data_IF_188880965436
#
_entry.id   IF_188880965436
#
_cell.length_a   1.000
_cell.length_b   1.000
_cell.length_c   1.000
_cell.angle_alpha   90.00
_cell.angle_beta   90.00
_cell.angle_gamma   90.00
#
_symmetry.space_group_name_H-M   'P 1'
#
loop_
_entity.id
_entity.type
_entity.pdbx_description
1 polymer ?
#
# COMPACT_ATOMS: atom_id res chain seq x y z
N UNK A 1 1.00 21.95 20.64
CA UNK A 1 1.26 20.68 19.81
C UNK A 1 0.80 19.91 19.45
N UNK A 2 0.45 19.86 17.85
CA UNK A 2 -0.52 18.23 17.70
C UNK A 2 0.84 17.33 17.63
N UNK A 3 0.40 15.94 17.96
CA UNK A 3 1.26 14.97 16.97
C UNK A 3 0.03 13.98 16.74
N UNK A 4 0.57 13.00 16.31
CA UNK A 4 -0.01 11.77 15.24
C UNK A 4 0.67 10.67 16.56
N UNK A 5 -1.18 9.62 16.57
CA UNK A 5 -0.95 8.64 17.48
C UNK A 5 -1.43 7.61 16.51
N UNK A 6 -0.24 6.39 16.34
CA UNK A 6 -0.99 4.96 16.56
C UNK A 6 -1.10 4.24 17.51
N UNK A 7 -2.37 3.98 16.92
CA UNK A 7 -3.08 3.12 18.15
C UNK A 7 -2.70 1.69 17.58
N UNK A 8 -2.95 1.42 16.72
CA UNK A 8 -2.80 -0.82 15.93
C UNK A 8 -1.61 -0.62 14.65
N UNK A 9 -1.07 -1.31 14.98
CA UNK A 9 -0.05 -1.89 13.52
C UNK A 9 -0.63 -3.52 12.93
N UNK A 10 -1.28 -3.85 11.69
CA UNK A 10 -1.60 -4.44 10.85
C UNK A 10 -0.39 -4.95 10.18
N UNK A 11 -0.26 -6.40 10.20
CA UNK A 11 0.63 -7.09 9.25
C UNK A 11 0.05 -8.02 8.27
N UNK A 12 0.34 -8.09 7.06
CA UNK A 12 -0.10 -9.68 6.61
C UNK A 12 1.39 -10.06 5.43
N UNK A 13 1.15 -11.47 5.31
CA UNK A 13 2.26 -11.80 4.95
C UNK A 13 1.97 -12.94 3.66
N UNK A 14 2.19 -12.70 2.86
CA UNK A 14 2.21 -14.07 1.63
C UNK A 14 3.81 -14.24 1.22
N UNK A 15 3.83 -15.67 0.86
CA UNK A 15 4.66 -16.45 0.51
C UNK A 15 5.42 -16.19 -1.09
N UNK A 16 6.66 -16.82 -0.91
CA UNK A 16 7.14 -16.24 -2.48
C UNK A 16 6.57 -16.92 -3.30
N UNK A 17 6.63 -18.45 -3.02
CA UNK A 17 5.48 -19.68 -3.79
C UNK A 17 4.06 -19.06 -3.90
N UNK A 18 3.73 -18.60 -3.65
CA UNK A 18 2.16 -17.68 -3.64
C UNK A 18 1.90 -16.79 -3.99
N UNK A 19 3.46 -15.90 -3.82
CA UNK A 19 3.36 -14.83 -5.13
C UNK A 19 3.67 -15.29 -6.50
N UNK A 20 4.59 -15.97 -6.58
CA UNK A 20 4.80 -16.86 -7.89
C UNK A 20 3.06 -17.43 -8.53
N UNK A 21 2.35 -17.98 -7.30
CA UNK A 21 0.92 -18.80 -8.17
C UNK A 21 0.34 -17.01 -8.38
N UNK A 22 0.33 -16.36 -7.65
CA UNK A 22 -0.76 -15.31 -8.13
C UNK A 22 -0.56 -14.38 -9.48
N UNK A 23 1.14 -13.94 -9.93
CA UNK A 23 1.54 -13.73 -11.13
C UNK A 23 1.04 -14.40 -12.42
N UNK A 24 1.21 -16.09 -12.16
CA UNK A 24 0.59 -16.82 -12.90
C UNK A 24 -0.59 -16.16 -13.63
N UNK A 25 -1.76 -16.44 -12.22
CA UNK A 25 -3.19 -16.35 -12.19
C UNK A 25 -3.36 -14.53 -12.75
N UNK A 26 -2.49 -14.07 -12.29
CA UNK A 26 -2.71 -12.19 -13.11
C UNK A 26 -2.23 -12.54 -14.33
N UNK A 27 -1.56 -12.90 -15.41
CA UNK A 27 -1.18 -13.20 -16.59
C UNK A 27 -1.93 -13.41 -17.35
N UNK A 28 -2.82 -14.93 -16.58
CA UNK A 28 -3.61 -15.45 -17.31
C UNK A 28 -4.93 -15.07 -17.52
N UNK A 29 -5.29 -13.91 -16.02
CA UNK A 29 -6.82 -13.27 -15.81
C UNK A 29 -6.45 -12.30 -16.98
N UNK A 30 -5.66 -11.10 -16.73
CA UNK A 30 -5.93 -9.84 -17.49
C UNK A 30 -5.03 -10.18 -18.99
N UNK A 31 -4.19 -10.99 -19.04
CA UNK A 31 -3.73 -11.35 -20.58
C UNK A 31 -3.99 -12.52 -21.20
N UNK A 32 -4.73 -13.80 -20.67
CA UNK A 32 -5.13 -15.09 -21.48
C UNK A 32 -3.64 -15.89 -21.56
N UNK A 33 -2.47 -15.24 -20.75
CA UNK A 33 -1.17 -15.93 -21.16
C UNK A 33 -1.18 -17.39 -20.02
N UNK A 34 -1.52 -18.60 -20.52
CA UNK A 34 -1.21 -19.92 -20.25
C UNK A 34 0.13 -19.98 -19.98
N UNK A 35 0.41 -20.13 -18.67
CA UNK A 35 1.50 -20.21 -17.84
C UNK A 35 2.31 -21.84 -17.00
N UNK A 36 1.32 -22.77 -17.51
CA UNK A 36 1.12 -23.78 -16.90
C UNK A 36 2.48 -24.37 -17.13
N UNK A 37 2.96 -24.14 -18.35
CA UNK A 37 4.91 -24.86 -18.41
C UNK A 37 5.65 -24.12 -18.48
N UNK A 38 5.53 -22.22 -18.21
CA UNK A 38 6.31 -21.37 -17.94
C UNK A 38 7.25 -21.61 -16.79
N UNK A 39 8.65 -21.85 -16.44
CA UNK A 39 9.49 -21.20 -15.72
C UNK A 39 9.10 -20.26 -14.93
N UNK A 40 9.39 -19.41 -13.79
CA UNK A 40 9.15 -18.69 -13.18
C UNK A 40 10.17 -17.56 -13.65
N UNK A 41 11.29 -17.42 -13.95
CA UNK A 41 11.88 -17.33 -15.28
C UNK A 41 11.53 -16.46 -16.47
N UNK A 42 10.87 -16.95 -16.87
CA UNK A 42 9.66 -16.68 -18.20
C UNK A 42 8.52 -15.29 -17.77
N UNK A 43 7.95 -16.21 -16.71
CA UNK A 43 7.10 -15.12 -16.33
C UNK A 43 7.59 -13.87 -15.02
N UNK A 44 8.38 -13.89 -14.62
CA UNK A 44 9.46 -12.53 -14.52
C UNK A 44 9.78 -12.15 -15.53
N UNK A 45 10.01 -12.90 -16.51
CA UNK A 45 10.51 -12.02 -18.16
C UNK A 45 9.20 -10.99 -18.25
N UNK A 46 8.49 -12.04 -18.63
CA UNK A 46 6.85 -11.60 -19.53
C UNK A 46 6.61 -10.03 -18.47
N UNK A 47 6.57 -10.41 -17.43
CA UNK A 47 6.43 -9.19 -16.24
C UNK A 47 7.43 -7.94 -16.48
N UNK A 48 8.43 -8.12 -16.43
CA UNK A 48 9.72 -7.23 -16.91
C UNK A 48 9.27 -6.35 -18.42
N UNK A 49 8.88 -7.42 -19.06
CA UNK A 49 8.85 -6.70 -20.58
C UNK A 49 7.64 -5.93 -20.56
N UNK A 50 6.61 -5.98 -19.69
CA UNK A 50 5.19 -5.17 -20.20
C UNK A 50 5.40 -4.13 -18.90
N UNK A 51 5.83 -4.65 -17.44
CA UNK A 51 5.57 -3.57 -16.60
C UNK A 51 7.14 -2.86 -15.95
N UNK A 52 8.33 -3.69 -16.43
CA UNK A 52 9.24 -3.34 -15.59
C UNK A 52 9.65 -3.48 -14.02
N UNK A 53 8.94 -4.68 -13.81
CA UNK A 53 8.29 -4.60 -12.45
C UNK A 53 9.01 -6.55 -12.09
N UNK A 54 9.92 -6.59 -11.31
CA UNK A 54 9.71 -8.43 -10.94
C UNK A 54 9.88 -8.05 -9.34
N UNK A 55 9.01 -9.84 -8.94
CA UNK A 55 8.55 -9.43 -7.31
C UNK A 55 9.02 -11.11 -7.35
N UNK A 56 10.38 -11.49 -6.48
CA UNK A 56 10.79 -12.90 -6.26
C UNK A 56 10.43 -13.44 -4.80
N UNK A 57 10.52 -12.51 -3.88
CA UNK A 57 10.39 -12.37 -2.51
C UNK A 57 9.16 -12.65 -1.83
N UNK A 58 9.18 -12.80 -0.70
CA UNK A 58 8.06 -12.83 0.44
C UNK A 58 7.60 -11.47 0.44
N UNK A 59 6.06 -11.27 0.16
CA UNK A 59 5.30 -9.51 0.16
C UNK A 59 5.17 -9.28 1.67
N UNK A 60 4.91 -8.44 2.53
CA UNK A 60 4.58 -7.83 3.30
C UNK A 60 3.12 -6.95 3.21
N UNK A 61 2.27 -6.80 3.54
CA UNK A 61 1.54 -5.16 3.33
C UNK A 61 1.69 -4.95 5.07
N UNK A 62 2.07 -3.86 5.52
CA UNK A 62 1.62 -2.99 6.76
C UNK A 62 0.67 -1.65 6.33
N UNK A 63 -0.32 -2.14 7.26
CA UNK A 63 -1.23 -1.01 7.84
C UNK A 63 -1.20 -0.56 9.19
N UNK A 64 -1.39 0.93 9.39
CA UNK A 64 -1.57 1.23 10.56
C UNK A 64 -2.27 2.35 11.16
N UNK A 65 -3.47 2.00 12.34
CA UNK A 65 -4.29 2.82 12.71
C UNK A 65 -4.00 4.27 12.83
N UNK A 66 -3.87 5.06 12.58
CA UNK A 66 -3.24 6.65 13.12
C UNK A 66 -4.00 7.53 12.69
N UNK A 67 -4.12 8.65 13.98
CA UNK A 67 -4.71 9.50 13.96
C UNK A 67 -4.57 10.60 14.69
N UNK A 68 -4.49 11.81 14.57
CA UNK A 68 -4.44 13.18 14.86
C UNK A 68 -4.39 13.27 16.38
N UNK A 69 -3.69 14.02 17.68
CA UNK A 69 -4.09 13.98 18.82
C UNK A 69 -5.21 15.01 19.51
N UNK A 70 -5.31 15.92 18.10
CA UNK A 70 -5.96 17.38 18.47
C UNK A 70 -7.47 16.88 17.65
N UNK A 71 -7.77 16.19 16.97
CA UNK A 71 -9.34 16.15 16.14
C UNK A 71 -10.03 15.33 17.09
N UNK A 72 -11.08 15.68 16.92
CA UNK A 72 -12.12 14.55 17.64
C UNK A 72 -13.42 14.85 17.52
N UNK A 73 -13.62 13.65 16.96
CA UNK A 73 -15.32 13.51 16.22
C UNK A 73 -16.24 14.08 17.27
N UNK A 74 -17.06 15.07 16.73
CA UNK A 74 -17.75 15.62 17.66
C UNK A 74 -19.30 14.65 17.73
N UNK A 75 -19.92 14.07 17.66
CA UNK A 75 -20.65 12.81 17.88
C UNK A 75 -20.48 12.22 18.98
N UNK A 76 -19.20 11.16 18.96
CA UNK A 76 -18.57 10.45 20.11
C UNK A 76 -18.30 10.83 20.92
N UNK A 77 -16.90 12.11 20.82
CA UNK A 77 -16.36 12.65 21.66
C UNK A 77 -14.76 11.73 21.81
N UNK A 78 -14.51 10.88 20.54
CA UNK A 78 -13.40 10.07 20.75
C UNK A 78 -12.57 10.66 19.96
N UNK A 79 -11.30 10.70 20.00
CA UNK A 79 -10.22 10.72 18.87
C UNK A 79 -10.42 10.14 17.27
N UNK A 80 -10.43 10.92 16.53
CA UNK A 80 -10.41 10.33 15.10
C UNK A 80 -9.37 9.86 14.52
N UNK A 81 -9.56 8.50 13.99
CA UNK A 81 -8.40 7.75 13.64
C UNK A 81 -9.37 6.86 12.14
N UNK A 82 -7.87 6.77 11.73
CA UNK A 82 -7.87 5.62 10.09
C UNK A 82 -6.60 4.72 10.17
N UNK A 83 -7.49 4.10 9.20
CA UNK A 83 -6.05 3.23 8.99
C UNK A 83 -5.09 3.70 7.58
N UNK A 84 -4.06 3.70 7.59
CA UNK A 84 -3.32 4.24 6.84
C UNK A 84 -2.79 3.52 6.03
N UNK A 85 -2.73 2.84 5.20
CA UNK A 85 -1.79 1.57 4.27
C UNK A 85 -0.44 2.71 4.04
N UNK A 86 0.57 1.55 4.35
CA UNK A 86 1.88 1.79 4.18
C UNK A 86 2.63 1.44 3.29
N UNK A 87 2.18 0.18 2.71
CA UNK A 87 2.52 -0.41 1.64
C UNK A 87 2.62 -1.85 1.30
N UNK A 88 2.94 -2.34 0.10
CA UNK A 88 2.96 -3.85 0.20
C UNK A 88 4.63 -3.63 -0.73
N UNK A 89 5.45 -4.47 0.32
CA UNK A 89 7.01 -4.35 -0.02
C UNK A 89 7.65 -5.67 0.86
N UNK A 90 8.81 -6.51 0.11
CA UNK A 90 9.70 -7.13 1.73
C UNK A 90 9.33 -6.82 2.85
N UNK A 91 9.46 -7.23 3.88
CA UNK A 91 9.73 -7.13 5.59
C UNK A 91 10.80 -5.92 5.61
N UNK A 92 11.93 -6.20 4.54
CA UNK A 92 13.13 -5.08 5.04
C UNK A 92 13.28 -3.82 4.50
N UNK A 93 12.17 -3.68 3.06
CA UNK A 93 11.65 -2.31 2.29
C UNK A 93 10.70 -1.39 3.52
N UNK A 94 9.52 -2.04 4.08
CA UNK A 94 9.22 -1.61 4.86
C UNK A 94 9.30 -1.30 5.96
N UNK A 95 10.24 -2.24 6.84
CA UNK A 95 11.25 -2.09 8.22
C UNK A 95 11.87 -0.71 8.04
N UNK A 96 12.28 -0.62 7.02
CA UNK A 96 13.44 0.53 6.39
C UNK A 96 12.19 2.00 6.67
N UNK A 97 11.60 1.67 5.95
CA UNK A 97 10.47 3.08 5.28
C UNK A 97 9.95 3.37 6.48
N UNK A 98 8.66 2.93 7.61
CA UNK A 98 7.86 3.17 8.76
C UNK A 98 8.64 2.76 10.04
N UNK A 99 9.91 1.79 9.62
CA UNK A 99 9.97 1.58 11.30
C UNK A 99 11.50 2.53 11.14
N UNK A 100 12.48 3.02 10.12
CA UNK A 100 13.92 3.68 10.59
C UNK A 100 13.50 4.91 10.16
N UNK A 101 12.86 4.96 9.40
CA UNK A 101 12.61 7.25 8.96
C UNK A 101 11.66 7.31 9.99
N UNK A 102 10.81 6.67 10.62
CA UNK A 102 9.91 7.30 11.55
C UNK A 102 10.52 7.64 12.62
N UNK A 103 11.56 6.90 13.00
CA UNK A 103 12.42 6.98 14.43
C UNK A 103 12.39 8.64 14.59
N UNK A 104 12.87 9.30 13.82
CA UNK A 104 13.29 10.69 14.23
C UNK A 104 11.95 11.62 15.01
N UNK A 105 10.71 10.93 14.19
CA UNK A 105 9.44 11.27 14.74
C UNK A 105 8.94 10.85 16.26
N UNK A 106 9.22 9.61 16.11
CA UNK A 106 9.10 9.05 17.66
C UNK A 106 10.23 9.69 18.90
N UNK A 107 11.55 10.17 18.32
CA UNK A 107 12.38 10.56 19.12
C UNK A 107 12.08 12.09 19.96
N UNK A 108 11.06 13.05 18.38
CA UNK A 108 11.12 14.26 18.90
C UNK A 108 9.29 14.48 19.66
N UNK A 109 9.04 13.16 19.85
CA UNK A 109 7.69 13.49 20.06
C UNK A 109 6.41 13.75 19.16
N UNK A 110 6.65 14.00 18.02
CA UNK A 110 5.86 14.02 16.41
C UNK A 110 5.05 13.12 16.41
N UNK A 111 5.73 11.46 16.97
CA UNK A 111 4.60 10.39 16.45
C UNK A 111 4.66 9.45 18.06
N UNK A 112 3.27 9.03 18.46
CA UNK A 112 3.59 8.37 19.55
C UNK A 112 2.65 7.26 19.44
N UNK A 113 3.87 5.92 19.56
CA UNK A 113 3.20 4.67 19.31
C UNK A 113 2.38 4.38 20.87
N UNK A 114 1.21 3.73 20.74
CA UNK A 114 -0.16 3.13 21.39
C UNK A 114 -0.41 4.61 22.35
N UNK A 115 -0.52 5.69 21.72
CA UNK A 115 -0.69 7.07 22.65
C UNK A 115 0.13 7.25 23.78
N UNK A 116 1.49 6.68 23.50
CA UNK A 116 2.49 6.53 24.84
C UNK A 116 3.80 7.37 24.29
N UNK A 117 4.61 8.11 25.07
CA UNK A 117 5.71 8.20 25.23
C UNK A 117 6.92 6.61 24.72
N UNK A 118 7.71 6.55 23.28
CA UNK A 118 8.14 5.76 23.20
C UNK A 118 9.70 6.01 22.62
N UNK A 119 10.42 5.05 22.98
CA UNK A 119 12.29 5.33 22.57
C UNK A 119 12.21 5.04 20.57
N UNK A 120 12.96 5.66 20.05
CA UNK A 120 13.36 4.75 18.64
C UNK A 120 13.18 3.15 18.48
N UNK A 121 13.95 2.76 19.65
CA UNK A 121 14.50 1.40 19.83
C UNK A 121 13.02 0.72 20.17
N UNK A 122 12.11 1.29 20.80
CA UNK A 122 11.03 0.81 21.29
C UNK A 122 9.64 0.73 20.07
N UNK A 123 10.02 1.26 19.48
CA UNK A 123 9.31 2.15 18.06
C UNK A 123 9.74 0.38 16.66
N UNK A 124 11.18 0.26 16.81
CA UNK A 124 11.85 -0.51 15.69
C UNK A 124 11.16 -2.04 16.46
N UNK A 125 11.38 -2.30 17.85
CA UNK A 125 11.16 -3.53 18.06
C UNK A 125 9.29 -3.86 17.90
N UNK A 126 8.78 -2.45 18.05
CA UNK A 126 6.89 -3.17 18.04
C UNK A 126 7.08 -3.30 17.04
N UNK A 127 7.54 -2.76 15.88
CA UNK A 127 7.12 -2.64 14.48
C UNK A 127 7.89 -4.19 13.86
N UNK A 128 8.66 -4.40 13.81
CA UNK A 128 9.48 -6.00 14.11
C UNK A 128 8.64 -7.20 14.53
N UNK A 129 8.14 -6.58 15.89
CA UNK A 129 6.93 -7.68 16.15
C UNK A 129 5.83 -7.60 15.24
N UNK A 130 5.14 -6.78 14.98
CA UNK A 130 4.13 -6.66 14.01
C UNK A 130 4.54 -7.49 12.69
N UNK A 131 5.43 -7.78 12.25
CA UNK A 131 5.93 -8.04 11.11
C UNK A 131 6.20 -9.78 11.93
N UNK A 132 6.53 -10.14 12.53
CA UNK A 132 6.47 -11.73 13.14
C UNK A 132 5.42 -12.20 13.51
N UNK A 133 4.72 -11.46 13.68
CA UNK A 133 2.96 -11.36 14.07
C UNK A 133 2.24 -11.69 13.09
N UNK A 134 2.71 -11.12 11.59
CA UNK A 134 1.90 -10.67 10.22
C UNK A 134 0.97 -12.00 10.30
N UNK A 135 -0.02 -11.98 9.43
CA UNK A 135 -1.63 -13.05 9.31
C UNK A 135 -1.06 -13.58 8.03
N UNK A 136 -1.95 -14.51 7.50
CA UNK A 136 -1.47 -14.93 5.65
C UNK A 136 -2.51 -13.99 5.69
N UNK A 137 -2.03 -13.58 4.09
CA UNK A 137 -2.71 -12.83 3.65
C UNK A 137 -4.33 -12.93 3.11
N UNK A 138 -4.19 -14.17 2.69
CA UNK A 138 -5.58 -14.62 2.78
C UNK A 138 -7.37 -14.17 4.00
N UNK A 139 -6.25 -13.85 4.82
CA UNK A 139 -6.97 -13.82 5.95
C UNK A 139 -7.45 -12.21 5.98
N UNK A 140 -6.85 -11.42 4.52
CA UNK A 140 -7.94 -10.36 4.63
C UNK A 140 -8.79 -10.18 3.12
N UNK A 141 -10.07 -9.27 3.80
CA UNK A 141 -11.09 -9.48 2.94
C UNK A 141 -11.27 -8.12 2.06
N UNK A 142 -10.19 -8.44 0.94
CA UNK A 142 -9.91 -7.34 -0.14
C UNK A 142 -9.62 -6.07 0.64
N UNK A 143 -8.18 -5.67 0.11
CA UNK A 143 -8.31 -3.61 0.23
C UNK A 143 -9.05 -4.05 -1.34
N UNK A 144 -10.72 -3.46 -1.08
CA UNK A 144 -11.28 -3.87 -2.44
C UNK A 144 -10.93 -2.68 -3.18
N UNK A 145 -10.37 -1.75 -2.95
CA UNK A 145 -9.88 -0.39 -3.88
C UNK A 145 -8.95 -0.51 -3.15
N UNK A 146 -7.42 0.22 -4.12
CA UNK A 146 -6.44 0.94 -4.05
C UNK A 146 -6.81 1.75 -4.70
N UNK A 147 -5.84 3.17 -4.20
CA UNK A 147 -6.33 4.63 -5.33
C UNK A 147 -5.21 5.54 -4.77
N UNK A 148 -5.53 6.67 -5.38
CA UNK A 148 -4.65 7.69 -5.15
C UNK A 148 -4.99 8.57 -6.06
N UNK A 149 -4.51 9.94 -5.99
CA UNK A 149 -4.63 10.82 -6.56
C UNK A 149 -3.11 11.74 -7.20
N UNK A 150 -3.36 12.04 -8.44
CA UNK A 150 -2.42 12.39 -10.03
C UNK A 150 -2.67 14.44 -9.82
N UNK A 151 -1.70 14.71 -9.44
CA UNK A 151 -1.85 16.18 -9.77
C UNK A 151 -1.36 16.42 -11.52
N UNK A 152 -2.61 17.38 -12.30
CA UNK A 152 -2.98 16.81 -13.25
C UNK A 152 -1.28 17.54 -14.12
N UNK A 153 -0.59 16.51 -15.15
CA UNK A 153 0.86 17.26 -15.50
C UNK A 153 0.02 18.57 -16.28
N UNK A 154 1.01 19.31 -16.12
CA UNK A 154 1.54 20.72 -16.90
C UNK A 154 2.20 21.06 -17.97
N UNK A 155 3.32 19.93 -17.66
CA UNK A 155 4.56 19.74 -18.97
C UNK A 155 4.30 18.91 -19.60
N UNK A 156 4.57 18.92 -21.09
CA UNK A 156 5.09 17.67 -22.24
C UNK A 156 5.63 16.50 -21.20
N UNK A 157 6.95 16.32 -20.80
CA UNK A 157 7.25 14.95 -20.21
C UNK A 157 6.30 14.77 -19.36
N UNK A 158 5.63 15.16 -18.25
CA UNK A 158 4.76 14.61 -17.13
C UNK A 158 3.20 13.83 -18.10
N UNK A 159 2.81 14.61 -19.18
CA UNK A 159 2.17 14.21 -20.01
C UNK A 159 2.27 13.39 -20.82
N UNK A 160 3.22 12.97 -21.05
CA UNK A 160 3.66 11.63 -22.16
C UNK A 160 3.55 10.63 -20.73
N UNK A 161 4.23 10.89 -19.89
CA UNK A 161 4.49 9.73 -18.45
C UNK A 161 2.97 9.40 -17.91
N UNK A 162 2.23 10.47 -18.30
CA UNK A 162 0.81 9.88 -17.66
C UNK A 162 -0.15 9.37 -18.73
N UNK A 163 0.26 9.29 -20.19
CA UNK A 163 -0.22 8.57 -21.18
C UNK A 163 0.45 6.93 -20.97
N UNK A 164 2.02 6.78 -21.12
CA UNK A 164 2.24 5.63 -20.27
C UNK A 164 1.93 4.74 -19.18
N UNK A 165 1.71 5.69 -18.43
CA UNK A 165 0.93 4.73 -17.17
C UNK A 165 -0.52 4.60 -17.33
N UNK A 166 -1.30 5.64 -17.73
CA UNK A 166 -2.70 5.11 -18.25
C UNK A 166 -3.06 3.69 -19.02
N UNK A 167 -1.78 3.76 -20.61
CA UNK A 167 -1.95 2.20 -21.06
C UNK A 167 -1.43 1.11 -20.25
N UNK A 168 -0.50 1.43 -19.46
CA UNK A 168 -0.22 0.15 -18.44
C UNK A 168 -1.11 -0.22 -17.24
N UNK A 169 -2.04 0.45 -16.74
CA UNK A 169 -2.73 0.12 -15.55
C UNK A 169 -4.41 0.08 -15.79
N UNK A 170 -4.73 0.66 -17.03
CA UNK A 170 -5.78 0.23 -17.79
C UNK A 170 -6.08 -1.26 -18.54
N UNK A 171 -4.46 -1.51 -18.94
CA UNK A 171 -4.51 -3.10 -19.10
C UNK A 171 -4.47 -3.94 -18.44
N UNK A 172 -4.76 -3.86 -17.34
CA UNK A 172 -5.28 -4.90 -15.50
C UNK A 172 -6.03 -4.37 -15.55
N UNK A 173 -7.18 -3.33 -15.70
CA UNK A 173 -8.52 -2.51 -15.19
C UNK A 173 -8.46 -1.91 -14.45
N UNK A 174 -7.47 -1.17 -14.20
CA UNK A 174 -7.54 0.34 -13.06
C UNK A 174 -8.51 1.25 -14.04
N UNK A 175 -8.82 2.14 -13.38
CA UNK A 175 -9.46 3.30 -13.67
C UNK A 175 -9.15 4.40 -13.74
N UNK A 176 -8.98 5.50 -14.36
CA UNK A 176 -8.20 6.40 -14.09
C UNK A 176 -9.74 8.11 -14.76
N UNK A 177 -10.15 8.53 -13.55
CA UNK A 177 -10.92 9.63 -13.99
C UNK A 177 -10.46 11.11 -13.21
N UNK A 178 -11.20 11.98 -13.87
CA UNK A 178 -11.31 13.06 -13.43
C UNK A 178 -12.11 13.62 -12.34
N UNK A 179 -11.33 14.09 -10.73
CA UNK A 179 -12.59 14.33 -9.62
C UNK A 179 -12.10 15.75 -9.19
N UNK A 180 -12.83 16.43 -8.51
CA UNK A 180 -12.71 17.32 -7.38
C UNK A 180 -12.11 17.06 -6.02
N UNK A 181 -10.81 17.49 -5.75
CA UNK A 181 -10.60 17.59 -4.72
C UNK A 181 -10.09 18.93 -3.60
N UNK A 182 -11.02 19.50 -2.61
CA UNK A 182 -10.76 20.85 -2.67
C UNK A 182 -11.21 21.55 -3.38
N UNK A 183 -11.77 21.13 -4.31
CA UNK A 183 -12.63 22.77 -5.24
C UNK A 183 -11.20 22.62 -6.57
N UNK A 184 -10.34 21.30 -6.48
CA UNK A 184 -8.92 21.66 -7.47
C UNK A 184 -9.31 20.09 -8.50
N UNK A 185 -9.76 20.21 -9.66
CA UNK A 185 -9.33 19.17 -10.45
C UNK A 185 -8.48 18.41 -10.57
N UNK A 186 -8.53 17.31 -9.97
CA UNK A 186 -7.22 16.74 -10.25
C UNK A 186 -7.71 14.87 -10.52
N UNK A 187 -6.53 14.16 -11.11
CA UNK A 187 -6.96 12.66 -11.64
C UNK A 187 -6.83 11.90 -10.77
N UNK A 188 -7.95 11.21 -10.47
CA UNK A 188 -7.86 9.77 -9.08
C UNK A 188 -8.03 8.72 -9.90
N UNK A 189 -6.76 7.79 -9.67
CA UNK A 189 -6.71 6.33 -10.19
C UNK A 189 -7.58 5.33 -9.16
N UNK A 190 -7.63 4.47 -9.55
CA UNK A 190 -8.36 3.57 -8.73
C UNK A 190 -8.06 1.95 -9.45
N UNK A 191 -7.92 0.36 -8.74
CA UNK A 191 -7.73 -0.22 -8.94
C UNK A 191 -7.99 -1.01 -7.65
N UNK A 192 -9.16 -2.44 -8.68
CA UNK A 192 -9.62 -3.30 -7.30
C UNK A 192 -8.55 -4.82 -7.17
N UNK A 193 -7.41 -4.87 -6.70
CA UNK A 193 -6.85 -5.85 -6.62
C UNK A 193 -7.15 -7.31 -6.00
N UNK A 194 -7.37 -8.07 -6.51
CA UNK A 194 -7.50 -9.48 -6.15
C UNK A 194 -6.71 -10.59 -5.56
N UNK A 195 -5.00 -9.55 -5.43
CA UNK A 195 -3.80 -10.47 -4.63
C UNK A 195 -2.79 -9.35 -4.54
N UNK A 196 -2.21 -10.37 -3.45
CA UNK A 196 -0.99 -9.30 -2.94
C UNK A 196 -0.02 -8.59 -4.15
N UNK A 197 0.62 -9.55 -5.32
CA UNK A 197 0.94 -9.09 -6.35
C UNK A 197 0.82 -8.20 -6.88
N UNK A 198 -0.59 -8.18 -7.21
CA UNK A 198 -1.58 -7.06 -7.94
C UNK A 198 -1.66 -5.78 -6.78
N UNK A 199 -1.46 -5.46 -5.58
CA UNK A 199 -1.25 -4.76 -4.52
C UNK A 199 0.26 -3.96 -4.92
N UNK A 200 0.89 -4.70 -4.95
CA UNK A 200 2.84 -4.41 -5.17
C UNK A 200 2.55 -4.03 -6.72
N UNK A 201 2.20 -4.60 -7.40
CA UNK A 201 2.24 -4.03 -8.99
C UNK A 201 1.56 -2.79 -8.98
N UNK A 202 0.63 -2.32 -8.64
CA UNK A 202 -0.47 -1.48 -8.73
C UNK A 202 0.72 0.20 -7.87
N UNK A 203 1.26 -0.32 -6.69
CA UNK A 203 1.98 0.76 -6.03
C UNK A 203 3.34 0.64 -6.84
N UNK A 204 4.26 -0.08 -7.02
CA UNK A 204 5.44 0.48 -8.00
C UNK A 204 5.06 1.17 -9.26
N UNK A 205 4.00 0.95 -9.82
CA UNK A 205 4.05 1.49 -11.27
C UNK A 205 3.51 3.13 -10.79
N UNK A 206 3.05 2.96 -9.44
CA UNK A 206 2.52 4.62 -8.77
C UNK A 206 3.30 5.33 -8.57
N UNK A 207 4.43 4.65 -7.89
CA UNK A 207 6.03 5.35 -7.40
C UNK A 207 6.58 5.99 -8.57
N UNK A 208 7.05 4.30 -9.55
CA UNK A 208 8.06 4.75 -10.52
C UNK A 208 7.26 5.94 -11.54
N UNK A 209 6.21 6.08 -11.42
CA UNK A 209 5.72 6.86 -12.60
C UNK A 209 5.60 8.64 -11.86
N UNK A 210 5.21 8.31 -10.82
CA UNK A 210 4.77 9.80 -9.71
C UNK A 210 5.70 9.65 -8.15
N UNK A 211 6.35 9.00 -7.93
CA UNK A 211 6.51 8.72 -6.57
C UNK A 211 6.16 9.57 -5.39
N UNK A 212 6.68 10.28 -5.00
CA UNK A 212 6.07 11.24 -3.69
C UNK A 212 4.66 12.15 -4.16
N UNK A 213 4.36 12.82 -5.68
CA UNK A 213 3.41 12.96 -5.85
C UNK A 213 1.97 11.63 -5.97
N UNK A 214 1.57 10.74 -5.39
CA UNK A 214 0.60 10.09 -5.25
C UNK A 214 0.17 9.73 -3.88
N UNK A 215 -0.67 10.31 -3.41
CA UNK A 215 -1.05 10.06 -1.99
C UNK A 215 -2.30 8.66 -2.32
N UNK A 216 -1.36 7.78 -1.44
CA UNK A 216 -2.74 6.31 -0.98
C UNK A 216 -4.18 6.95 -0.38
N UNK A 217 -4.90 6.32 -0.53
CA UNK A 217 -6.28 6.38 0.08
C UNK A 217 -6.83 5.17 0.21
N UNK A 218 -5.90 4.23 0.71
CA UNK A 218 -6.51 2.98 0.99
C UNK A 218 -6.80 3.05 2.41
N UNK A 219 -8.05 2.46 2.52
CA UNK A 219 -7.92 2.08 4.57
C UNK A 219 -8.87 0.48 4.06
N UNK A 220 -7.86 -0.78 5.14
CA UNK A 220 -8.91 -1.68 5.16
C UNK A 220 -10.61 -1.79 5.14
N UNK A 221 -10.51 -3.25 4.73
CA UNK A 221 -12.08 -3.34 5.53
C UNK A 221 -12.78 -3.35 6.79
N UNK A 222 -13.39 -2.42 7.28
CA UNK A 222 -13.34 -2.22 8.93
C UNK A 222 -14.22 -3.64 9.38
N UNK A 223 -14.49 -4.94 8.70
CA UNK A 223 -15.29 -6.15 9.28
C UNK A 223 -14.03 -6.48 10.16
N UNK A 224 -13.25 -7.06 9.59
CA UNK A 224 -11.25 -8.42 9.95
C UNK A 224 -11.00 -7.28 11.28
N UNK A 225 -11.46 -5.70 11.77
CA UNK A 225 -10.62 -5.20 12.33
C UNK A 225 -10.91 -5.36 13.54
N UNK A 226 -12.37 -5.30 13.84
CA UNK A 226 -13.59 -5.99 14.77
C UNK A 226 -13.04 -7.21 15.39
N UNK A 227 -12.72 -8.33 14.33
CA UNK A 227 -12.83 -9.45 15.08
C UNK A 227 -11.49 -9.78 16.06
N UNK A 228 -10.54 -8.80 15.60
CA UNK A 228 -9.12 -8.63 16.48
C UNK A 228 -8.98 -8.14 17.72
N UNK A 229 -10.79 -7.29 17.84
CA UNK A 229 -10.14 -6.00 19.04
C UNK A 229 -11.38 -6.85 19.79
N UNK A 230 -11.14 -8.06 20.64
CA UNK A 230 -11.72 -8.25 21.60
C UNK A 230 -10.77 -9.43 22.63
#
# INVERSE_FOLDING_TARGET
MSYEIIYEKFATFCPADVVSQQKKDFLLKHFNINCSTMSDYDIDAELFRRFKIISTDNLYMLQLLIGPSNCVDTESGKRTRDWMYCGVDTEYSLFQKYGCEWCRSVESGDLKPNGRWATPEGWLKSLRLAFKQAVSYEAMPYCHSMSFWIVKPTTWEDQYKLKQFESIVSSFGADIMERSWFGTRKLYCSFSPESMFEMYLFQELSIRFFGKRAFSTTSPSLGLVKQRAI
#
